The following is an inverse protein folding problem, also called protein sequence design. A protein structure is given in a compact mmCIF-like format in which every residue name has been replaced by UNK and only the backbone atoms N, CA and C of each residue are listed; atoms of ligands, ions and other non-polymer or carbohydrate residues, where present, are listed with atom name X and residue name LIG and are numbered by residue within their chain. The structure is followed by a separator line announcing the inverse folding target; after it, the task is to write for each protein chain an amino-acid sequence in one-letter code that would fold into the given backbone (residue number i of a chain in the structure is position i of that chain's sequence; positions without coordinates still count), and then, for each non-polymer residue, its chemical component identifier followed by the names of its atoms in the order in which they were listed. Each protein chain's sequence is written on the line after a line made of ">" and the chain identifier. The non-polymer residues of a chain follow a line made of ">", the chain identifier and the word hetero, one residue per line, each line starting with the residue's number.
data_IF_128266616801
#
_entry.id   IF_128266616801
#
_cell.length_a   1.000
_cell.length_b   1.000
_cell.length_c   1.000
_cell.angle_alpha   90.00
_cell.angle_beta   90.00
_cell.angle_gamma   90.00
#
_symmetry.space_group_name_H-M   'P 1'
#
loop_
_entity.id
_entity.type
_entity.pdbx_description
1 polymer ?
#
# COMPACT_ATOMS: atom_id res chain seq x y z
N UNK A 1 -6.23 -25.09 8.25
CA UNK A 1 -7.50 -23.67 8.50
C UNK A 1 -7.13 -23.00 9.97
N UNK A 2 -6.14 -21.77 9.84
CA UNK A 2 -6.56 -21.06 11.17
C UNK A 2 -7.69 -20.43 11.38
N UNK A 3 -8.53 -20.81 11.99
CA UNK A 3 -9.87 -20.17 12.62
C UNK A 3 -9.69 -19.56 13.25
N UNK A 4 -9.84 -18.12 13.09
CA UNK A 4 -9.36 -16.46 13.26
C UNK A 4 -10.87 -16.25 14.20
N UNK A 5 -10.30 -16.27 15.63
CA UNK A 5 -11.08 -14.97 16.82
C UNK A 5 -11.81 -14.35 15.97
N UNK A 6 -12.63 -13.58 15.34
CA UNK A 6 -13.58 -12.39 15.16
C UNK A 6 -13.38 -11.88 16.14
N UNK A 7 -13.42 -11.69 17.84
CA UNK A 7 -13.65 -10.96 18.51
C UNK A 7 -12.20 -10.44 18.78
N UNK A 8 -11.45 -10.90 19.34
CA UNK A 8 -9.68 -10.94 19.48
C UNK A 8 -9.20 -10.21 18.22
N UNK A 9 -9.61 -10.35 16.69
CA UNK A 9 -9.68 -9.66 16.05
C UNK A 9 -9.73 -7.82 15.71
N UNK A 10 -11.18 -7.79 16.13
CA UNK A 10 -11.58 -6.54 16.06
C UNK A 10 -10.71 -5.69 17.20
N UNK A 11 -10.86 -6.49 18.17
CA UNK A 11 -10.44 -5.92 19.33
C UNK A 11 -8.59 -5.15 19.25
N UNK A 12 -7.76 -6.23 18.32
CA UNK A 12 -7.03 -5.51 18.35
C UNK A 12 -6.85 -4.78 16.89
N UNK A 13 -7.58 -4.98 16.28
CA UNK A 13 -7.35 -3.66 15.04
C UNK A 13 -7.48 -2.53 15.90
N UNK A 14 -9.10 -2.09 16.95
CA UNK A 14 -9.18 -0.92 17.92
C UNK A 14 -8.14 -0.77 18.24
N UNK A 15 -7.16 -1.55 18.81
CA UNK A 15 -6.31 -1.01 19.74
C UNK A 15 -4.84 -0.21 18.85
N UNK A 16 -4.90 -0.71 17.44
CA UNK A 16 -4.12 -0.65 16.83
C UNK A 16 -4.28 0.61 15.95
N UNK A 17 -5.72 1.21 15.89
CA UNK A 17 -6.66 2.53 15.34
C UNK A 17 -6.54 2.05 13.67
N UNK A 18 -6.78 0.47 13.88
CA UNK A 18 -7.08 0.04 12.36
C UNK A 18 -8.77 0.05 12.01
N UNK A 19 -9.06 0.31 10.74
CA UNK A 19 -10.53 0.04 10.44
C UNK A 19 -10.80 -0.99 9.87
N UNK A 20 -11.63 -1.92 9.99
CA UNK A 20 -11.82 -2.80 9.11
C UNK A 20 -12.95 -3.11 8.10
N UNK A 21 -13.03 -2.58 6.83
CA UNK A 21 -13.89 -2.26 5.72
C UNK A 21 -14.11 -3.24 4.80
N UNK A 22 -15.30 -3.79 5.54
CA UNK A 22 -16.08 -4.90 4.47
C UNK A 22 -16.45 -4.99 3.15
N UNK A 23 -16.14 -5.71 2.15
CA UNK A 23 -16.81 -5.40 0.63
C UNK A 23 -18.29 -4.59 0.54
N UNK A 24 -18.97 -4.94 1.21
CA UNK A 24 -20.19 -4.13 1.71
C UNK A 24 -20.39 -2.44 1.98
N UNK A 25 -19.03 -2.52 2.12
CA UNK A 25 -19.24 -1.18 2.89
C UNK A 25 -19.42 0.06 1.49
N UNK A 26 -19.74 1.37 2.19
CA UNK A 26 -19.44 1.89 0.98
C UNK A 26 -18.35 3.10 1.19
N UNK A 27 -17.50 2.78 2.60
CA UNK A 27 -16.39 3.15 2.46
C UNK A 27 -15.24 2.27 1.12
N UNK A 28 -15.81 1.07 1.01
CA UNK A 28 -14.80 0.32 0.38
C UNK A 28 -14.09 0.67 -0.91
N UNK A 29 -13.42 1.22 -1.27
CA UNK A 29 -12.71 1.79 -3.05
C UNK A 29 -13.59 1.37 -3.64
N UNK A 30 -14.01 1.68 -4.79
CA UNK A 30 -14.71 1.55 -6.12
C UNK A 30 -14.36 1.10 -7.11
N UNK A 31 -12.56 1.25 -7.13
CA UNK A 31 -12.43 0.77 -7.97
C UNK A 31 -11.16 -0.17 -7.61
N UNK A 32 -11.40 -1.15 -6.12
CA UNK A 32 -10.76 -2.19 -6.03
C UNK A 32 -12.11 -3.10 -6.23
N UNK A 33 -13.36 -2.44 -5.64
CA UNK A 33 -14.69 -3.69 -6.47
C UNK A 33 -14.42 -3.94 -7.72
N UNK A 34 -13.81 -3.14 -8.76
CA UNK A 34 -14.50 -3.78 -9.77
C UNK A 34 -13.30 -4.68 -10.23
N UNK A 35 -11.92 -5.12 -9.70
CA UNK A 35 -10.79 -6.42 -10.14
C UNK A 35 -12.03 -7.23 -10.23
N UNK A 36 -10.75 -8.37 -10.74
CA UNK A 36 -11.56 -9.87 -10.85
C UNK A 36 -11.53 -10.41 -8.99
N UNK A 37 -10.40 -10.48 -8.68
CA UNK A 37 -10.90 -11.23 -7.02
C UNK A 37 -10.48 -9.89 -5.73
N UNK A 38 -11.19 -9.12 -5.25
CA UNK A 38 -11.51 -8.23 -4.85
C UNK A 38 -11.58 -8.66 -2.92
N UNK A 39 -10.71 -8.12 -2.28
CA UNK A 39 -10.33 -8.65 -0.93
C UNK A 39 -11.89 -8.43 -0.56
N UNK A 40 -13.34 -9.57 0.14
CA UNK A 40 -14.28 -9.64 1.36
C UNK A 40 -13.76 -8.19 2.38
N UNK A 41 -12.42 -7.88 2.96
CA UNK A 41 -12.23 -7.48 4.09
C UNK A 41 -10.82 -6.58 3.50
N UNK A 42 -11.05 -5.34 3.85
CA UNK A 42 -10.31 -4.26 3.61
C UNK A 42 -9.75 -3.89 4.86
N UNK A 43 -8.51 -4.31 5.70
CA UNK A 43 -8.02 -3.28 6.77
C UNK A 43 -7.25 -1.77 6.32
N UNK A 44 -7.67 -1.04 6.93
CA UNK A 44 -7.02 -0.23 6.79
C UNK A 44 -6.52 1.11 8.18
N UNK A 45 -5.09 1.85 7.56
CA UNK A 45 -4.74 2.54 8.81
C UNK A 45 -4.70 4.07 8.71
N UNK A 46 -5.07 4.98 8.86
CA UNK A 46 -4.95 6.44 7.91
C UNK A 46 -6.89 6.55 7.20
N UNK A 47 -6.20 6.96 6.52
CA UNK A 47 -7.93 7.74 5.65
C UNK A 47 -7.32 7.38 4.14
N UNK A 48 -8.60 6.71 3.92
CA UNK A 48 -8.64 6.96 2.36
C UNK A 48 -9.62 7.84 1.69
N UNK A 49 -9.11 8.80 1.39
CA UNK A 49 -10.52 9.87 0.75
C UNK A 49 -10.89 9.83 -0.63
N UNK A 50 -12.32 9.86 -1.44
CA UNK A 50 -12.82 10.26 -2.33
C UNK A 50 -11.46 10.58 -3.42
N UNK A 51 -10.84 11.76 -3.12
CA UNK A 51 -10.14 12.32 -4.46
C UNK A 51 -9.39 11.15 -4.27
N UNK A 52 -8.67 10.33 -3.44
CA UNK A 52 -7.77 8.91 -3.98
C UNK A 52 -7.76 8.52 -4.77
N UNK A 53 -9.14 8.22 -5.19
CA UNK A 53 -9.47 7.74 -6.56
C UNK A 53 -8.70 8.08 -7.89
N UNK A 54 -7.74 9.06 -8.06
CA UNK A 54 -7.23 9.50 -8.95
C UNK A 54 -5.44 9.37 -8.20
N UNK A 55 -5.65 8.38 -8.83
CA UNK A 55 -4.17 7.25 -8.32
C UNK A 55 -3.20 7.21 -8.83
N UNK A 56 -1.82 6.82 -8.86
CA UNK A 56 -1.14 5.94 -9.82
C UNK A 56 -0.37 5.35 -8.76
N UNK A 57 0.43 3.91 -9.25
CA UNK A 57 1.18 3.21 -8.96
C UNK A 57 2.03 3.42 -9.68
N UNK A 58 3.53 3.39 -8.08
CA UNK A 58 4.89 3.80 -8.72
C UNK A 58 5.37 1.93 -7.82
N UNK A 59 5.93 1.62 -8.68
CA UNK A 59 6.49 0.10 -8.33
C UNK A 59 7.79 0.26 -9.01
N UNK A 60 8.88 -0.66 -8.25
CA UNK A 60 10.28 -1.32 -8.99
C UNK A 60 10.71 -2.16 -8.36
N UNK A 61 11.99 -2.42 -8.73
CA UNK A 61 12.96 -3.36 -7.94
C UNK A 61 13.32 -2.81 -6.73
N UNK A 62 13.73 -3.63 -5.50
CA UNK A 62 13.96 -3.75 -4.20
C UNK A 62 15.28 -3.21 -4.40
N UNK A 63 16.42 -3.89 -4.91
CA UNK A 63 17.56 -3.42 -5.12
C UNK A 63 17.78 -2.47 -6.16
N UNK A 64 17.66 -1.34 -6.29
CA UNK A 64 18.07 -0.49 -7.57
C UNK A 64 18.98 0.48 -7.22
N UNK A 65 19.57 1.19 -8.46
CA UNK A 65 20.09 1.84 -8.95
C UNK A 65 19.94 2.98 -8.00
N UNK A 66 21.13 3.51 -7.86
CA UNK A 66 20.75 5.31 -6.80
C UNK A 66 19.79 6.07 -8.33
N UNK A 67 20.34 6.34 -9.34
CA UNK A 67 19.17 6.91 -10.20
C UNK A 67 17.88 6.38 -10.52
N UNK A 68 17.69 4.99 -9.84
CA UNK A 68 15.90 4.50 -9.97
C UNK A 68 15.21 5.34 -8.63
N UNK A 69 16.33 5.51 -7.87
CA UNK A 69 15.67 5.63 -6.32
C UNK A 69 15.36 7.18 -6.39
N UNK A 70 16.20 7.95 -7.01
CA UNK A 70 15.83 9.58 -7.33
C UNK A 70 15.00 9.88 -8.60
N UNK A 71 14.44 9.18 -9.53
CA UNK A 71 13.66 8.92 -10.36
C UNK A 71 12.46 8.42 -9.50
N UNK A 72 12.13 7.70 -9.17
CA UNK A 72 10.97 7.17 -8.10
C UNK A 72 10.58 8.30 -6.95
N UNK A 73 11.28 8.84 -6.51
CA UNK A 73 10.96 10.30 -5.65
C UNK A 73 10.68 10.86 -6.31
N UNK A 74 11.31 11.37 -7.31
CA UNK A 74 11.12 12.14 -8.62
C UNK A 74 9.61 12.28 -8.86
N UNK A 75 9.22 10.97 -9.79
CA UNK A 75 7.68 11.05 -10.32
C UNK A 75 7.02 11.38 -8.52
N UNK A 76 7.34 10.35 -8.08
CA UNK A 76 5.91 10.62 -6.56
C UNK A 76 5.71 11.83 -5.76
N UNK A 77 6.60 12.51 -6.09
CA UNK A 77 6.83 14.56 -5.89
C UNK A 77 6.13 15.16 -6.98
N UNK A 78 6.18 14.61 -7.75
CA UNK A 78 5.78 15.28 -9.58
C UNK A 78 4.65 14.98 -9.59
N UNK A 79 3.99 13.81 -9.39
CA UNK A 79 2.55 13.51 -9.42
C UNK A 79 1.86 13.84 -8.02
N UNK A 80 1.98 13.65 -7.27
CA UNK A 80 1.37 14.30 -6.32
C UNK A 80 1.08 15.21 -6.03
N UNK A 81 1.92 16.48 -6.45
CA UNK A 81 2.12 18.14 -6.76
C UNK A 81 0.61 17.80 -7.86
N UNK A 82 0.30 17.46 -8.46
CA UNK A 82 -0.35 17.51 -9.43
C UNK A 82 -2.10 16.66 -9.00
N UNK A 83 -1.45 16.32 -7.67
CA UNK A 83 -3.36 16.42 -7.12
C UNK A 83 -3.64 14.13 -7.24
N UNK A 84 -2.61 14.02 -7.61
CA UNK A 84 -2.95 12.45 -7.89
C UNK A 84 -2.49 11.57 -6.23
N UNK A 85 -2.78 10.29 -6.11
CA UNK A 85 -2.08 9.99 -5.07
C UNK A 85 -1.31 8.73 -5.60
N UNK A 86 -0.18 8.49 -5.18
CA UNK A 86 0.75 7.88 -5.26
C UNK A 86 0.40 6.36 -4.42
N UNK A 87 0.29 5.47 -5.32
CA UNK A 87 -0.35 3.75 -4.73
C UNK A 87 1.38 3.10 -5.14
N UNK A 88 1.48 2.26 -3.73
CA UNK A 88 3.12 1.33 -3.59
C UNK A 88 2.69 0.70 -2.74
N UNK A 89 4.24 -0.52 -2.40
CA UNK A 89 3.68 -1.85 -1.60
C UNK A 89 4.87 -1.60 -0.71
N UNK A 90 5.11 -0.26 -0.36
CA UNK A 90 6.11 0.04 1.10
C UNK A 90 7.32 -0.93 1.11
N UNK A 91 7.62 -1.56 -0.14
CA UNK A 91 9.04 -2.54 -0.17
C UNK A 91 10.22 -1.37 -0.19
N UNK A 92 11.30 -2.36 0.01
CA UNK A 92 12.56 -1.67 0.17
C UNK A 92 12.70 -0.79 -1.41
N UNK A 93 13.63 0.13 -1.54
CA UNK A 93 13.71 0.81 -3.30
C UNK A 93 12.63 1.18 -3.64
N UNK A 94 12.72 0.86 -4.60
CA UNK A 94 11.73 2.11 -5.52
C UNK A 94 10.11 2.59 -4.97
N UNK A 95 9.45 1.38 -4.42
CA UNK A 95 8.29 1.56 -3.45
C UNK A 95 8.53 2.87 -2.12
N UNK A 96 9.50 2.39 -1.26
CA UNK A 96 9.68 3.52 -0.38
C UNK A 96 9.96 4.77 -0.92
N UNK A 97 10.67 4.89 -1.95
CA UNK A 97 10.80 6.18 -2.44
C UNK A 97 9.54 6.97 -2.99
N UNK A 98 8.68 6.17 -3.96
CA UNK A 98 7.71 7.11 -4.44
C UNK A 98 6.68 7.26 -3.08
N UNK A 99 6.91 6.99 -1.80
CA UNK A 99 6.02 7.63 -0.74
C UNK A 99 6.92 8.32 -0.61
N UNK A 100 7.81 8.68 0.27
CA UNK A 100 8.75 9.91 0.21
C UNK A 100 8.56 10.96 -0.55
N UNK A 101 8.88 10.74 -2.43
CA UNK A 101 8.13 11.94 -2.95
C UNK A 101 7.18 12.68 -2.75
N UNK A 102 6.03 11.77 -3.08
CA UNK A 102 4.43 11.72 -2.35
C UNK A 102 4.55 12.69 -1.09
N UNK A 103 5.06 11.97 0.13
CA UNK A 103 5.29 12.40 1.18
C UNK A 103 5.72 14.22 1.75
N UNK A 104 6.92 14.31 0.65
CA UNK A 104 7.70 15.37 1.03
C UNK A 104 6.81 16.57 0.10
N UNK A 105 6.13 16.76 -0.88
CA UNK A 105 5.28 17.06 -1.91
C UNK A 105 4.18 17.74 -0.61
N UNK A 106 3.77 17.07 0.38
CA UNK A 106 2.17 16.95 1.10
C UNK A 106 1.40 16.18 0.44
N UNK A 107 1.75 15.42 -0.48
CA UNK A 107 0.61 14.94 -1.75
C UNK A 107 0.25 13.64 -0.18
N UNK A 108 -0.99 12.67 -1.71
CA UNK A 108 -1.65 11.52 -1.13
C UNK A 108 -1.02 10.53 -1.38
N UNK A 109 -0.74 9.53 -0.54
CA UNK A 109 -0.06 8.10 -0.09
C UNK A 109 -0.86 7.05 -0.04
N UNK A 110 -0.78 5.99 -0.83
CA UNK A 110 -1.81 4.70 0.03
C UNK A 110 -0.35 3.60 -0.13
N UNK A 111 0.17 3.23 0.85
CA UNK A 111 0.94 1.81 0.80
C UNK A 111 -0.19 0.69 0.97
N UNK A 112 0.15 -0.52 0.13
CA UNK A 112 -0.17 -1.91 0.38
C UNK A 112 0.51 -3.03 0.49
N UNK A 113 0.34 -3.26 1.85
CA UNK A 113 0.88 -4.39 2.72
C UNK A 113 0.60 -6.28 1.99
N UNK A 114 2.05 -6.53 2.20
CA UNK A 114 1.65 -8.23 2.16
C UNK A 114 1.52 -8.83 3.02
N UNK A 115 1.46 -8.61 4.66
CA UNK A 115 0.94 -8.85 5.75
C UNK A 115 -0.13 -7.95 6.78
N UNK A 116 -0.04 -8.97 7.87
CA UNK A 116 -1.26 -7.98 8.74
C UNK A 116 -0.52 -6.48 9.03
N UNK A 117 -1.49 -5.80 9.47
CA UNK A 117 -1.49 -4.71 9.80
C UNK A 117 -0.68 -4.37 11.42
N UNK A 118 -1.01 -5.12 11.98
CA UNK A 118 -0.10 -5.52 13.36
C UNK A 118 1.27 -6.04 13.22
N UNK A 119 1.65 -6.34 12.02
CA UNK A 119 3.47 -6.34 12.15
C UNK A 119 4.07 -6.23 11.61
N UNK A 120 4.09 -4.59 11.21
CA UNK A 120 4.66 -3.58 10.10
C UNK A 120 5.69 -4.45 9.62
N UNK A 121 6.21 -4.58 8.33
CA UNK A 121 6.89 -4.78 7.46
C UNK A 121 7.04 -3.91 6.24
N UNK A 122 8.50 -3.99 5.39
CA UNK A 122 10.16 -3.95 6.38
C UNK A 122 9.91 -2.80 7.57
N UNK A 123 10.79 -3.73 8.72
CA UNK A 123 11.13 -3.03 9.73
C UNK A 123 11.90 -1.71 9.84
N UNK A 124 12.72 -1.81 8.42
CA UNK A 124 13.30 -0.10 8.34
C UNK A 124 12.46 0.85 7.91
N UNK A 125 11.10 0.50 7.26
CA UNK A 125 10.34 1.41 6.99
C UNK A 125 9.03 1.55 7.85
N UNK A 126 9.24 1.46 9.58
CA UNK A 126 8.50 1.89 9.86
C UNK A 126 7.94 3.31 10.39
N UNK A 127 8.95 4.43 10.58
CA UNK A 127 8.88 5.87 10.19
C UNK A 127 7.96 6.35 9.01
N UNK A 128 8.45 5.59 7.91
CA UNK A 128 8.20 5.97 6.56
C UNK A 128 6.32 5.65 6.62
N UNK A 129 6.04 4.18 7.40
CA UNK A 129 4.79 3.98 7.79
C UNK A 129 3.62 5.15 8.28
N UNK A 130 4.26 5.66 9.33
CA UNK A 130 3.80 6.25 9.88
C UNK A 130 3.73 7.72 9.44
N UNK A 131 4.26 8.12 8.67
CA UNK A 131 4.48 9.18 7.76
C UNK A 131 3.14 9.17 6.56
N UNK A 132 3.15 7.79 5.80
CA UNK A 132 2.05 7.32 5.02
C UNK A 132 0.40 7.36 5.78
N UNK A 133 0.55 6.80 7.42
CA UNK A 133 -0.42 7.12 7.77
C UNK A 133 -1.01 8.63 7.96
N UNK A 134 -0.25 9.81 8.11
CA UNK A 134 -0.27 11.08 8.15
C UNK A 134 -0.91 11.31 7.05
N UNK A 135 -0.52 10.92 5.86
CA UNK A 135 -0.41 11.31 4.32
C UNK A 135 -1.44 10.74 3.36
N UNK A 136 -1.78 9.63 3.96
CA UNK A 136 -3.20 8.98 3.39
C UNK A 136 -3.18 7.68 4.41
N UNK A 137 -3.05 6.36 3.88
CA UNK A 137 -3.51 5.18 4.50
C UNK A 137 -2.52 4.19 4.10
N UNK A 138 -2.03 2.99 5.02
CA UNK A 138 -1.85 1.77 5.13
C UNK A 138 -3.10 0.58 5.05
N UNK A 139 -3.01 -0.09 4.09
CA UNK A 139 -4.21 -0.95 3.42
C UNK A 139 -3.53 -2.67 3.69
N UNK A 140 -4.35 -3.86 3.80
CA UNK A 140 -4.08 -4.89 4.10
C UNK A 140 -5.21 -5.91 4.10
N UNK A 141 -5.17 -6.81 3.07
CA UNK A 141 -6.31 -7.62 2.84
C UNK A 141 -5.85 -8.54 3.96
N UNK A 142 -4.89 -8.85 4.58
CA UNK A 142 -4.78 -9.98 5.26
C UNK A 142 -4.83 -9.37 7.14
N UNK A 143 -5.28 -10.49 7.94
CA UNK A 143 -5.75 -10.39 9.29
C UNK A 143 -4.46 -10.07 9.84
N UNK A 144 -4.49 -9.21 11.00
CA UNK A 144 -4.00 -8.02 11.87
C UNK A 144 -2.35 -8.58 12.30
N UNK A 145 -2.34 -10.14 12.56
CA UNK A 145 -1.17 -10.81 13.04
C UNK A 145 -0.40 -11.98 11.97
N UNK A 146 -0.93 -11.43 10.60
CA UNK A 146 -0.45 -12.27 9.33
C UNK A 146 1.28 -12.23 9.46
N UNK A 147 2.06 -12.89 9.67
CA UNK A 147 3.63 -12.39 9.18
C UNK A 147 3.46 -12.24 7.28
N UNK A 148 4.95 -11.90 7.24
CA UNK A 148 5.06 -10.95 5.63
C UNK A 148 5.43 -12.56 5.15
N UNK A 149 5.31 -12.88 4.16
CA UNK A 149 5.74 -14.56 3.36
C UNK A 149 5.77 -13.70 2.09
N UNK A 150 6.59 -14.42 1.08
CA UNK A 150 7.00 -14.28 -0.21
C UNK A 150 6.16 -14.70 -1.02
N UNK A 151 5.53 -15.42 -0.57
CA UNK A 151 4.00 -16.04 -1.36
C UNK A 151 2.98 -15.16 -1.34
N UNK A 152 2.80 -14.23 -0.60
CA UNK A 152 1.78 -13.00 -0.28
C UNK A 152 1.90 -11.73 -1.10
N UNK A 153 3.48 -11.52 -1.22
CA UNK A 153 3.62 -10.21 -1.78
C UNK A 153 2.78 -9.95 -3.55
N UNK A 154 3.51 -11.47 -4.31
CA UNK A 154 2.63 -11.03 -5.60
C UNK A 154 1.49 -11.11 -5.82
N UNK A 155 0.25 -12.03 -5.05
CA UNK A 155 -0.97 -11.69 -4.89
C UNK A 155 -1.16 -10.47 -4.20
N UNK A 156 -0.61 -9.80 -3.61
CA UNK A 156 -1.15 -8.01 -3.06
C UNK A 156 -1.09 -7.37 -4.14
N UNK A 157 0.04 -7.49 -5.40
CA UNK A 157 0.22 -6.48 -6.04
C UNK A 157 -1.44 -6.01 -7.34
N UNK A 158 -2.10 -6.90 -6.82
CA UNK A 158 -3.76 -6.74 -7.71
C UNK A 158 -3.97 -5.59 -6.87
N UNK A 159 -4.24 -5.50 -5.89
CA UNK A 159 -4.87 -4.34 -4.43
C UNK A 159 -3.85 -2.81 -5.50
N UNK A 160 -2.53 -3.23 -5.34
CA UNK A 160 -1.86 -1.99 -6.06
C UNK A 160 -2.52 -1.10 -7.41
N UNK A 161 -2.48 -2.62 -8.36
CA UNK A 161 -3.49 -2.08 -9.53
C UNK A 161 -4.84 -1.68 -9.35
N UNK A 162 -4.96 -2.45 -9.01
CA UNK A 162 -7.01 -2.53 -8.27
C UNK A 162 -7.22 -1.19 -7.59
N UNK A 163 -6.47 -0.41 -7.01
CA UNK A 163 -6.44 0.95 -6.86
C UNK A 163 -5.91 2.22 -7.40
N UNK A 164 -5.42 1.74 -8.35
CA UNK A 164 -4.51 3.07 -9.72
C UNK A 164 -5.06 2.99 -10.69
N UNK A 165 -4.88 4.08 -11.38
CA UNK A 165 -5.40 4.32 -12.85
C UNK A 165 -4.42 3.58 -13.86
N UNK A 166 -3.34 4.15 -13.56
CA UNK A 166 -2.01 2.94 -13.87
C UNK A 166 -0.99 2.73 -13.34
N UNK A 167 0.15 2.24 -14.18
CA UNK A 167 1.16 1.83 -13.07
C UNK A 167 2.65 2.15 -14.07
N UNK A 168 3.37 3.01 -13.12
CA UNK A 168 4.48 3.12 -13.79
C UNK A 168 5.97 2.49 -13.10
N UNK A 169 6.45 1.62 -13.69
CA UNK A 169 7.71 0.91 -13.48
C UNK A 169 8.98 1.66 -13.46
N UNK A 170 9.76 2.03 -12.84
CA UNK A 170 10.93 2.63 -12.76
C UNK A 170 11.90 1.88 -13.12
N UNK A 171 11.81 1.31 -12.25
CA UNK A 171 13.63 0.02 -12.27
C UNK A 171 13.02 -1.52 -12.06
N UNK A 172 13.29 -2.76 -13.00
CA UNK A 172 12.89 -3.75 -12.64
C UNK A 172 14.87 -4.75 -12.94
N UNK A 173 14.64 -5.61 -12.19
CA UNK A 173 15.71 -6.12 -12.18
C UNK A 173 15.46 -7.39 -13.05
N UNK A 174 16.38 -8.32 -13.80
CA UNK A 174 16.26 -8.99 -14.77
C UNK A 174 16.02 -10.48 -13.85
N UNK A 175 16.12 -10.54 -12.80
CA UNK A 175 16.11 -11.63 -11.91
C UNK A 175 14.22 -11.63 -11.07
N UNK A 176 13.98 -10.77 -11.89
CA UNK A 176 12.13 -10.03 -10.78
C UNK A 176 10.68 -10.82 -11.64
N UNK A 177 11.49 -11.61 -12.91
CA UNK A 177 10.56 -11.93 -13.86
C UNK A 177 9.94 -13.25 -13.84
N UNK A 178 10.23 -14.31 -12.47
CA UNK A 178 9.61 -15.59 -12.27
C UNK A 178 8.83 -15.25 -11.41
#
# INVERSE_FOLDING_TARGET
>A
SRTIDIAAEIHLAKEKDVQIIPYTSEQYPKHLKAIYDPPLVLYVKGNILEADILALAIVGARRCTYYGLSQAERFGRLLAQKGLCIVSGMARGIDAAAHRGAIGSRGRTIAVLGCGLGVMYPRENIELAEQIVQHGAIVSEFPMNTPPDFRTFPPRNRLISGLSLAALVVETSLKSAH
#
